data_IF_099528169008
#
_entry.id   IF_099528169008
#
_cell.length_a   1.000
_cell.length_b   1.000
_cell.length_c   1.000
_cell.angle_alpha   90.00
_cell.angle_beta   90.00
_cell.angle_gamma   90.00
#
_symmetry.space_group_name_H-M   'P 1'
#
loop_
_entity.id
_entity.type
_entity.pdbx_description
1 polymer ?
#
# COMPACT_ATOMS: atom_id res chain seq x y z
N UNK A 1 -5.88 -14.12 -11.87
CA UNK A 1 -4.30 -14.14 -12.09
C UNK A 1 -3.74 -15.38 -10.94
N UNK A 2 -2.60 -16.18 -10.71
CA UNK A 2 -2.38 -17.05 -10.30
C UNK A 2 -0.47 -16.41 -10.07
N UNK A 3 0.31 -16.35 -8.98
CA UNK A 3 1.39 -16.57 -8.50
C UNK A 3 2.01 -17.91 -8.19
N UNK A 4 3.31 -18.12 -8.78
CA UNK A 4 3.82 -19.83 -9.34
C UNK A 4 4.34 -19.65 -7.64
N UNK A 5 5.05 -18.73 -6.73
CA UNK A 5 5.47 -18.74 -5.42
C UNK A 5 5.52 -17.54 -4.93
N UNK A 6 4.87 -18.12 -3.94
CA UNK A 6 4.90 -16.68 -2.57
C UNK A 6 6.05 -17.24 -1.41
N UNK A 7 6.76 -16.03 -0.84
CA UNK A 7 7.72 -16.31 0.24
C UNK A 7 6.72 -16.91 1.63
N UNK A 8 7.38 -17.96 2.13
CA UNK A 8 7.07 -18.14 3.16
C UNK A 8 6.85 -17.60 4.21
N UNK A 9 5.97 -17.70 5.04
CA UNK A 9 5.58 -16.75 6.29
C UNK A 9 6.35 -17.14 7.58
N UNK A 10 7.36 -16.40 8.20
CA UNK A 10 7.94 -16.74 8.96
C UNK A 10 7.14 -17.48 10.48
N UNK A 11 7.44 -18.77 11.22
CA UNK A 11 6.85 -19.03 11.90
C UNK A 11 6.83 -18.15 13.52
N UNK A 12 7.97 -18.05 13.49
CA UNK A 12 7.90 -16.65 14.46
C UNK A 12 8.04 -15.07 13.62
N UNK A 13 7.25 -14.09 14.11
CA UNK A 13 7.63 -13.04 13.08
C UNK A 13 7.84 -11.61 13.88
N UNK A 14 7.91 -11.38 15.39
CA UNK A 14 8.49 -10.25 15.82
C UNK A 14 7.80 -9.44 15.76
N UNK A 15 6.69 -9.19 15.44
CA UNK A 15 5.59 -7.99 15.65
C UNK A 15 5.68 -7.15 16.53
N UNK A 16 5.95 -6.16 16.97
CA UNK A 16 5.61 -4.99 18.09
C UNK A 16 4.49 -4.49 18.12
N UNK A 17 4.24 -4.18 17.08
CA UNK A 17 2.28 -3.79 16.69
C UNK A 17 1.12 -4.97 16.50
N UNK A 18 0.52 -5.59 17.34
CA UNK A 18 -0.15 -6.73 17.30
C UNK A 18 -0.12 -6.74 15.55
N UNK A 19 -0.90 -6.21 14.99
CA UNK A 19 -1.81 -5.94 13.66
C UNK A 19 -2.11 -4.80 13.15
N UNK A 20 -1.84 -3.92 11.79
CA UNK A 20 -2.06 -2.75 11.14
C UNK A 20 -3.22 -3.09 10.25
N UNK A 21 -4.92 -3.15 10.51
CA UNK A 21 -6.02 -4.06 9.68
C UNK A 21 -6.06 -2.92 9.00
N UNK A 22 -5.99 -1.28 8.97
CA UNK A 22 -6.58 -0.29 8.00
C UNK A 22 -4.93 0.84 8.05
N UNK A 23 -5.35 1.52 7.26
CA UNK A 23 -4.04 2.59 6.67
C UNK A 23 -4.84 3.90 7.79
N UNK A 24 -3.56 4.07 8.49
CA UNK A 24 -3.62 5.96 9.71
C UNK A 24 -3.22 7.21 8.34
N UNK A 25 -2.65 6.83 7.10
CA UNK A 25 -2.54 7.74 6.07
C UNK A 25 -3.52 8.43 5.70
N UNK A 26 -4.00 9.76 6.06
CA UNK A 26 -4.76 10.60 5.66
C UNK A 26 -5.13 11.67 4.43
N UNK A 27 -3.55 11.39 4.13
CA UNK A 27 -3.55 12.33 2.97
C UNK A 27 -2.90 11.84 1.85
N UNK A 28 -3.24 11.10 1.09
CA UNK A 28 -3.11 10.11 0.21
C UNK A 28 -3.47 10.89 -0.68
N UNK A 29 -4.31 11.89 -0.60
CA UNK A 29 -4.84 12.73 -1.97
C UNK A 29 -3.64 13.61 -2.62
N UNK A 30 -2.42 13.98 -1.82
CA UNK A 30 -1.33 14.11 -2.06
C UNK A 30 -0.35 13.42 -3.50
N UNK A 31 -0.88 12.10 -3.31
CA UNK A 31 -0.13 11.89 -4.48
C UNK A 31 -0.72 11.91 -5.76
N UNK A 32 -2.26 12.22 -5.64
CA UNK A 32 -3.47 11.93 -6.78
C UNK A 32 -2.65 12.38 -7.96
N UNK A 33 -2.28 13.89 -8.28
CA UNK A 33 -1.87 14.24 -9.27
C UNK A 33 -0.98 13.55 -9.84
N UNK A 34 0.07 12.74 -9.41
CA UNK A 34 1.20 12.00 -9.94
C UNK A 34 0.96 10.76 -10.21
N UNK A 35 -0.54 9.81 -9.78
CA UNK A 35 -1.03 8.45 -9.44
C UNK A 35 -1.88 8.73 -10.47
N UNK A 36 -2.95 9.31 -10.99
CA UNK A 36 -4.13 9.37 -11.93
C UNK A 36 -3.67 8.63 -13.18
N UNK A 37 -4.31 8.02 -13.39
CA UNK A 37 -4.41 7.61 -15.10
C UNK A 37 -3.02 6.93 -15.68
N UNK A 38 -1.97 6.11 -14.31
CA UNK A 38 -0.86 5.71 -14.75
C UNK A 38 -1.25 4.14 -15.31
N UNK A 39 -1.93 3.95 -15.04
CA UNK A 39 -2.15 2.21 -15.87
C UNK A 39 -1.25 1.31 -15.51
N UNK A 40 -0.86 0.16 -15.85
CA UNK A 40 0.11 -0.96 -15.78
C UNK A 40 0.15 -1.43 -14.09
N UNK A 41 0.87 -2.39 -13.60
CA UNK A 41 1.07 -2.93 -12.42
C UNK A 41 0.98 -2.09 -11.40
N UNK A 42 0.38 -2.22 -10.12
CA UNK A 42 0.46 -2.19 -9.31
C UNK A 42 1.24 -3.34 -7.94
N UNK A 43 1.75 -2.92 -7.15
CA UNK A 43 2.21 -3.59 -6.13
C UNK A 43 2.05 -2.39 -5.14
N UNK A 44 1.82 -2.85 -4.05
CA UNK A 44 1.86 -2.31 -2.63
C UNK A 44 1.34 -2.76 -1.43
N UNK A 45 2.33 -2.60 -0.17
CA UNK A 45 2.17 -3.29 1.24
C UNK A 45 0.78 -2.23 1.96
N UNK A 46 0.10 -3.26 2.94
CA UNK A 46 -0.67 -2.66 3.71
C UNK A 46 -2.39 -3.32 3.54
N UNK A 47 -3.32 -2.63 3.89
CA UNK A 47 -4.36 -2.67 3.32
C UNK A 47 -5.37 -1.81 2.19
N UNK A 48 -6.22 -1.13 2.92
CA UNK A 48 -7.50 -0.17 2.21
C UNK A 48 -6.95 1.38 1.26
N UNK A 49 -5.84 1.34 1.82
CA UNK A 49 -4.87 2.85 0.80
C UNK A 49 -4.61 1.87 -0.46
N UNK A 50 -4.64 0.95 -0.79
CA UNK A 50 -3.95 -0.02 -1.96
C UNK A 50 -5.41 0.47 -3.08
N UNK A 51 -6.42 0.30 -2.25
CA UNK A 51 -7.63 0.18 -3.13
C UNK A 51 -8.14 1.52 -4.00
N UNK A 52 -7.09 2.81 -3.03
CA UNK A 52 -7.51 4.06 -3.41
C UNK A 52 -6.62 3.97 -4.46
N UNK A 53 -5.48 3.82 -4.24
CA UNK A 53 -4.54 4.28 -5.27
C UNK A 53 -4.57 3.55 -6.15
N UNK A 54 -4.60 2.23 -6.37
CA UNK A 54 -5.21 1.21 -7.28
C UNK A 54 -6.38 1.56 -8.72
N UNK A 55 -7.39 2.50 -7.75
CA UNK A 55 -8.23 3.14 -8.65
C UNK A 55 -8.38 4.15 -9.37
N UNK A 56 -7.53 4.72 -8.33
CA UNK A 56 -6.51 6.04 -8.93
C UNK A 56 -6.06 6.17 -9.70
N UNK A 57 -5.12 5.26 -10.03
CA UNK A 57 -4.20 4.58 -10.87
C UNK A 57 -4.85 3.94 -12.52
N UNK A 58 -5.67 3.44 -11.91
CA UNK A 58 -6.57 2.83 -13.01
C UNK A 58 -5.62 1.49 -13.29
N UNK A 59 -4.73 1.21 -12.53
CA UNK A 59 -3.89 -0.17 -12.89
C UNK A 59 -4.71 -0.88 -13.50
N UNK A 60 -4.13 -2.09 -14.22
CA UNK A 60 -4.17 -3.48 -14.79
C UNK A 60 -4.44 -3.89 -14.19
N UNK A 61 -3.57 -4.56 -13.67
CA UNK A 61 -3.56 -5.50 -12.08
C UNK A 61 -2.75 -5.10 -11.06
N UNK A 62 -3.33 -5.93 -10.01
CA UNK A 62 -2.43 -5.40 -8.19
C UNK A 62 -2.39 -6.05 -7.42
N UNK A 63 -1.15 -6.13 -6.77
CA UNK A 63 -0.52 -7.35 -5.82
C UNK A 63 -0.89 -6.46 -4.38
N UNK A 64 -1.36 -7.12 -3.89
CA UNK A 64 -1.79 -6.36 -2.13
C UNK A 64 -0.91 -7.55 -1.36
N UNK A 65 0.47 -6.89 -1.63
CA UNK A 65 1.44 -7.99 -0.85
C UNK A 65 1.81 -7.50 0.47
N UNK A 66 1.21 -8.29 1.61
CA UNK A 66 1.87 -8.18 2.65
C UNK A 66 2.71 -9.55 3.69
N UNK A 67 3.64 -9.06 4.32
CA UNK A 67 4.45 -9.92 5.84
C UNK A 67 3.29 -10.43 6.61
N UNK A 68 2.58 -9.79 7.32
CA UNK A 68 1.54 -10.11 8.37
C UNK A 68 0.23 -10.91 7.29
N UNK A 69 0.04 -12.07 7.84
CA UNK A 69 -1.21 -13.05 7.15
C UNK A 69 -2.40 -12.22 7.44
N UNK A 70 -2.58 -11.51 8.96
CA UNK A 70 -3.97 -10.93 8.98
C UNK A 70 -4.06 -9.88 8.32
N UNK A 71 -3.12 -9.31 7.96
CA UNK A 71 -3.15 -7.98 6.68
C UNK A 71 -3.52 -8.70 5.44
N UNK A 72 -2.85 -9.64 5.05
CA UNK A 72 -3.14 -10.47 3.71
C UNK A 72 -4.80 -11.03 3.37
N UNK A 73 -5.24 -11.84 5.10
CA UNK A 73 -6.44 -12.02 4.91
C UNK A 73 -7.43 -10.56 5.31
N UNK A 74 -7.29 -9.73 5.50
CA UNK A 74 -8.24 -8.77 5.62
C UNK A 74 -7.89 -8.26 4.40
N UNK A 75 -7.28 -8.38 3.43
CA UNK A 75 -7.23 -7.78 1.92
C UNK A 75 -8.25 -8.67 0.96
N UNK A 76 -7.85 -10.79 1.80
CA UNK A 76 -9.40 -11.37 0.79
C UNK A 76 -10.03 -11.24 1.51
N UNK A 77 -10.46 -10.52 2.65
CA UNK A 77 -11.76 -10.02 2.95
C UNK A 77 -12.76 -9.13 2.08
N UNK A 78 -11.43 -8.14 1.96
CA UNK A 78 -11.90 -6.99 0.62
C UNK A 78 -12.33 -7.22 -0.39
N UNK A 79 -11.68 -8.06 -0.76
CA UNK A 79 -11.75 -8.45 -2.20
C UNK A 79 -12.96 -9.10 -2.23
N UNK A 80 -13.59 -10.49 -1.42
CA UNK A 80 -14.53 -10.91 -0.87
C UNK A 80 -15.59 -10.23 -1.46
N UNK A 81 -15.57 -9.02 -0.16
CA UNK A 81 -16.97 -8.10 0.09
C UNK A 81 -17.05 -7.23 -1.55
N UNK A 82 -16.15 -6.76 -2.68
CA UNK A 82 -16.20 -6.02 -3.68
C UNK A 82 -16.92 -7.17 -4.34
N UNK A 83 -16.53 -8.88 -4.04
CA UNK A 83 -17.03 -9.69 -4.66
C UNK A 83 -18.53 -9.50 -5.20
N UNK A 84 -19.08 -9.75 -3.53
CA UNK A 84 -20.52 -10.06 -3.44
C UNK A 84 -21.47 -8.82 -3.34
N UNK A 85 -20.33 -7.53 -3.64
CA UNK A 85 -21.70 -6.08 -3.15
C UNK A 85 -21.30 -5.14 -4.22
N UNK A 86 -22.67 -5.21 -5.42
CA UNK A 86 -22.64 -4.45 -6.11
C UNK A 86 -22.45 -2.63 -5.79
N UNK A 87 -22.83 -2.09 -4.84
CA UNK A 87 -22.41 -0.92 -4.20
C UNK A 87 -21.42 -0.68 -2.85
N UNK A 88 -21.36 0.50 -2.58
CA UNK A 88 -20.10 0.60 -1.74
C UNK A 88 -20.96 0.72 -0.65
N UNK A 89 -22.14 1.07 -0.60
CA UNK A 89 -23.18 0.81 0.95
C UNK A 89 -23.46 -0.39 1.31
N UNK A 90 -23.32 -1.35 0.39
CA UNK A 90 -23.26 -3.23 0.90
C UNK A 90 -22.37 -3.30 1.19
N UNK A 91 -21.32 -2.99 0.84
CA UNK A 91 -19.59 -3.01 0.89
C UNK A 91 -19.52 -2.57 2.38
N UNK A 92 -19.87 -1.51 2.59
CA UNK A 92 -19.48 -1.25 4.17
C UNK A 92 -20.83 -1.47 4.99
N UNK A 93 -21.23 -2.29 4.80
CA UNK A 93 -22.78 -2.77 5.51
C UNK A 93 -22.20 -4.12 6.03
N UNK A 94 -21.08 -4.79 5.13
CA UNK A 94 -20.26 -5.94 5.72
C UNK A 94 -19.00 -5.84 7.18
N UNK A 95 -18.76 -4.67 7.03
CA UNK A 95 -17.64 -4.33 7.86
C UNK A 95 -18.46 -3.32 8.86
N UNK A 96 -19.85 -3.35 9.15
CA UNK A 96 -20.46 -2.75 10.16
C UNK A 96 -20.42 -3.76 11.45
N UNK A 97 -19.80 -3.31 12.63
CA UNK A 97 -19.51 -4.34 13.80
C UNK A 97 -21.33 -4.76 14.09
N UNK A 98 -22.22 -3.93 13.66
CA UNK A 98 -23.25 -4.87 14.31
C UNK A 98 -23.82 -6.12 13.53
N UNK A 99 -23.44 -5.59 12.47
CA UNK A 99 -23.17 -7.37 11.26
C UNK A 99 -22.10 -8.23 11.62
N UNK A 100 -21.23 -8.28 12.89
CA UNK A 100 -20.32 -9.07 12.31
C UNK A 100 -20.85 -10.26 12.76
N UNK A 101 -22.02 -11.17 13.08
CA UNK A 101 -22.59 -12.41 13.45
C UNK A 101 -22.98 -12.75 11.88
N UNK A 102 -23.75 -12.57 11.47
CA UNK A 102 -24.41 -12.41 9.53
C UNK A 102 -22.90 -12.29 8.79
N UNK A 103 -21.94 -11.68 8.97
CA UNK A 103 -20.65 -11.28 8.09
C UNK A 103 -19.97 -12.63 8.14
N UNK A 104 -20.03 -13.45 9.37
CA UNK A 104 -19.33 -14.13 9.65
C UNK A 104 -19.59 -15.40 9.24
N UNK A 105 -21.06 -15.67 9.15
CA UNK A 105 -21.50 -16.67 8.51
C UNK A 105 -21.29 -16.48 7.11
N UNK A 106 -21.48 -15.68 6.51
CA UNK A 106 -21.19 -15.19 4.96
C UNK A 106 -19.37 -15.37 4.58
N UNK A 107 -18.95 -15.20 5.05
CA UNK A 107 -17.74 -15.49 5.01
C UNK A 107 -16.98 -17.38 5.25
N UNK A 108 -17.62 -17.80 6.79
CA UNK A 108 -17.57 -19.14 6.83
C UNK A 108 -17.54 -20.18 5.39
N UNK A 109 -19.40 -19.76 5.03
CA UNK A 109 -19.54 -19.88 3.56
C UNK A 109 -18.46 -20.33 2.08
N UNK A 110 -18.14 -19.00 2.19
CA UNK A 110 -17.07 -18.75 0.99
C UNK A 110 -15.55 -19.54 1.86
N UNK A 111 -14.96 -19.34 2.91
CA UNK A 111 -13.74 -19.91 3.27
C UNK A 111 -13.99 -21.31 4.10
N UNK A 112 -14.86 -21.73 4.38
CA UNK A 112 -14.48 -23.11 5.40
C UNK A 112 -13.94 -24.27 4.51
N UNK A 113 -13.67 -24.61 3.53
CA UNK A 113 -12.50 -25.27 3.35
C UNK A 113 -10.95 -24.60 2.77
N UNK A 114 -10.88 -23.17 2.94
CA UNK A 114 -9.85 -22.80 2.83
C UNK A 114 -8.88 -23.12 3.95
N UNK A 115 -7.45 -23.58 3.81
CA UNK A 115 -7.31 -23.85 5.24
C UNK A 115 -6.37 -23.22 6.42
N UNK A 116 -6.63 -21.52 5.56
CA UNK A 116 -6.68 -20.37 6.61
C UNK A 116 -7.57 -19.94 6.87
N UNK A 117 -9.00 -20.37 6.93
CA UNK A 117 -10.12 -20.06 7.56
C UNK A 117 -10.01 -19.56 8.58
N UNK A 118 -9.20 -20.16 9.66
CA UNK A 118 -9.09 -19.92 11.35
C UNK A 118 -8.59 -18.18 11.56
N UNK A 119 -7.37 -17.74 10.28
CA UNK A 119 -6.50 -16.55 10.14
C UNK A 119 -7.41 -15.64 9.42
N UNK A 120 -8.71 -16.03 8.41
CA UNK A 120 -9.54 -15.36 7.66
C UNK A 120 -10.51 -14.80 8.84
N UNK A 121 -11.16 -15.92 9.64
CA UNK A 121 -12.21 -15.59 10.52
C UNK A 121 -11.53 -14.69 11.32
N UNK A 122 -10.57 -14.63 12.27
CA UNK A 122 -9.64 -13.96 13.18
C UNK A 122 -9.58 -12.60 12.84
N UNK A 123 -8.69 -12.06 11.64
CA UNK A 123 -8.65 -11.35 10.77
C UNK A 123 -10.03 -9.84 10.56
N UNK A 124 -10.80 -10.46 10.37
CA UNK A 124 -12.33 -10.03 10.38
C UNK A 124 -12.22 -9.39 11.48
N UNK A 125 -12.23 -10.09 12.78
CA UNK A 125 -12.86 -9.53 14.02
C UNK A 125 -11.41 -8.52 14.99
N UNK A 126 -10.26 -8.96 14.27
CA UNK A 126 -9.33 -8.22 14.22
C UNK A 126 -9.65 -6.52 14.04
N UNK A 127 -9.94 -6.52 11.90
CA UNK A 127 -10.68 -5.38 11.00
C UNK A 127 -11.46 -4.72 12.31
N UNK A 128 -12.61 -4.94 12.96
CA UNK A 128 -13.34 -4.92 13.55
C UNK A 128 -13.29 -4.10 15.09
N UNK A 129 -11.78 -3.87 15.34
CA UNK A 129 -11.74 -3.41 16.86
C UNK A 129 -11.33 -1.98 16.22
N UNK A 130 -11.09 -1.03 17.18
CA UNK A 130 -11.31 0.53 17.53
C UNK A 130 -9.78 0.69 16.34
N UNK A 131 -9.92 1.41 15.38
CA UNK A 131 -8.36 1.69 14.49
C UNK A 131 -8.15 0.39 13.44
N UNK A 132 -9.51 -0.27 13.49
CA UNK A 132 -9.78 -1.06 12.44
C UNK A 132 -10.38 -0.62 10.72
N UNK A 133 -10.91 -1.38 10.05
CA UNK A 133 -11.67 -0.92 8.84
C UNK A 133 -12.82 -0.37 9.35
N UNK A 134 -13.94 -0.30 10.21
CA UNK A 134 -14.58 0.50 10.18
C UNK A 134 -14.86 1.70 10.61
N UNK A 135 -13.54 2.20 11.46
CA UNK A 135 -13.34 3.26 11.54
C UNK A 135 -12.42 4.17 10.56
N UNK A 136 -11.83 3.24 9.41
CA UNK A 136 -11.53 4.02 8.49
C UNK A 136 -12.62 4.25 7.42
N UNK A 137 -13.40 3.56 7.32
CA UNK A 137 -14.10 3.65 5.79
C UNK A 137 -14.90 5.09 6.89
N UNK A 138 -14.96 5.24 8.03
CA UNK A 138 -15.89 6.64 8.50
C UNK A 138 -14.83 7.49 8.43
N UNK A 139 -13.32 7.33 8.66
CA UNK A 139 -12.53 8.50 8.41
C UNK A 139 -12.40 8.92 7.17
N UNK A 140 -12.25 7.78 5.68
CA UNK A 140 -12.44 7.99 4.37
C UNK A 140 -13.50 9.30 3.95
N UNK A 141 -14.64 9.48 4.99
CA UNK A 141 -16.24 9.80 4.50
C UNK A 141 -15.98 11.25 4.89
N UNK A 142 -15.01 11.31 6.72
CA UNK A 142 -14.62 13.12 6.59
C UNK A 142 -13.39 13.73 5.98
N UNK A 143 -12.08 13.07 5.48
CA UNK A 143 -11.59 13.46 5.17
C UNK A 143 -12.26 13.69 3.58
N UNK A 144 -13.20 13.37 3.18
CA UNK A 144 -13.22 13.76 1.78
C UNK A 144 -14.15 14.75 1.67
N UNK A 145 -15.11 15.78 2.94
CA UNK A 145 -15.32 16.43 3.39
C UNK A 145 -14.46 17.34 3.96
N UNK A 146 -13.54 17.40 4.13
CA UNK A 146 -12.37 18.41 4.08
C UNK A 146 -11.62 18.97 3.01
N UNK A 147 -11.41 17.47 2.65
CA UNK A 147 -10.15 17.90 1.46
C UNK A 147 -10.86 17.14 -0.02
N UNK A 148 -10.45 17.39 -1.09
CA UNK A 148 -11.09 17.08 -2.29
C UNK A 148 -10.61 15.10 -2.70
N UNK A 149 -11.12 15.07 -1.59
CA UNK A 149 -10.73 13.14 -1.49
C UNK A 149 -11.60 12.39 -1.79
N UNK A 150 -12.07 11.96 -3.68
CA UNK A 150 -12.94 11.41 -4.22
C UNK A 150 -12.17 9.91 -4.14
N UNK A 151 -12.30 8.77 -4.02
CA UNK A 151 -12.18 7.47 -4.41
C UNK A 151 -13.20 6.61 -3.80
N UNK A 152 -12.93 5.46 -3.74
CA UNK A 152 -14.12 4.09 -3.86
C UNK A 152 -15.31 4.30 -2.97
N UNK A 153 -15.41 4.98 -1.75
CA UNK A 153 -16.15 5.12 -0.69
C UNK A 153 -17.34 5.89 -0.95
N UNK A 154 -16.74 7.31 -2.16
CA UNK A 154 -17.45 8.26 -2.58
C UNK A 154 -17.81 8.19 -3.93
N UNK A 155 -16.89 7.93 -4.47
CA UNK A 155 -17.01 7.64 -6.18
C UNK A 155 -17.44 5.90 -6.71
N UNK A 156 -18.39 6.11 -7.54
CA UNK A 156 -19.09 5.35 -7.99
C UNK A 156 -18.23 4.29 -9.08
N UNK A 157 -17.21 5.18 -10.40
CA UNK A 157 -16.70 4.77 -11.19
C UNK A 157 -15.11 4.28 -10.34
N UNK A 158 -15.03 4.39 -9.35
CA UNK A 158 -13.59 3.86 -8.66
C UNK A 158 -14.04 2.97 -8.08
N UNK A 159 -15.01 2.57 -7.16
CA UNK A 159 -15.45 1.32 -6.80
C UNK A 159 -16.04 0.42 -7.72
N UNK A 160 -17.24 0.69 -8.76
CA UNK A 160 -17.28 -0.18 -10.18
C UNK A 160 -15.61 -0.48 -10.83
N UNK A 161 -14.92 -0.03 -10.79
CA UNK A 161 -13.38 -0.07 -11.42
C UNK A 161 -12.51 -0.94 -10.47
N UNK A 162 -12.41 -0.91 -9.30
CA UNK A 162 -12.00 -2.23 -8.38
C UNK A 162 -12.79 -3.45 -8.77
N UNK A 163 -14.21 -3.39 -8.28
CA UNK A 163 -15.12 -4.33 -8.35
C UNK A 163 -14.86 -5.27 -9.55
N UNK A 164 -14.62 -4.64 -10.44
CA UNK A 164 -14.57 -5.60 -12.48
C UNK A 164 -12.73 -5.93 -11.95
N UNK A 165 -12.00 -5.43 -11.40
CA UNK A 165 -10.80 -5.61 -11.30
C UNK A 165 -10.84 -7.11 -10.43
N UNK A 166 -11.80 -7.14 -9.41
CA UNK A 166 -11.73 -8.18 -8.04
C UNK A 166 -12.67 -9.39 -9.62
N UNK A 167 -13.78 -9.45 -10.15
CA UNK A 167 -14.49 -10.00 -10.82
C UNK A 167 -13.47 -10.90 -11.74
N UNK A 168 -12.76 -9.89 -11.98
CA UNK A 168 -12.02 -10.46 -13.63
C UNK A 168 -10.71 -11.28 -13.11
N UNK A 169 -10.38 -10.94 -11.17
CA UNK A 169 -9.63 -11.68 -10.99
C UNK A 169 -7.74 -11.12 -10.82
N UNK A 170 -7.89 -10.08 -11.44
CA UNK A 170 -7.05 -8.75 -11.35
C UNK A 170 -6.50 -8.01 -9.94
N UNK A 171 -7.01 -8.41 -8.97
CA UNK A 171 -6.27 -7.81 -8.02
C UNK A 171 -6.23 -9.27 -7.13
N UNK A 172 -4.79 -9.65 -6.23
CA UNK A 172 -3.70 -10.50 -5.58
C UNK A 172 -4.06 -9.66 -4.07
N UNK A 173 -4.55 -10.55 -2.97
CA UNK A 173 -4.08 -10.39 -1.93
C UNK A 173 -2.67 -11.99 -1.50
N UNK A 174 -1.74 -11.32 -1.61
CA UNK A 174 -0.17 -12.25 -1.23
C UNK A 174 0.41 -11.89 -0.28
N UNK A 175 0.69 -13.47 0.30
CA UNK A 175 2.01 -13.20 1.36
C UNK A 175 3.27 -12.71 0.52
N UNK A 176 3.96 -11.63 0.98
CA UNK A 176 5.07 -10.98 0.85
C UNK A 176 5.95 -9.91 1.72
N UNK A 177 7.38 -10.74 1.44
CA UNK A 177 8.07 -9.96 2.40
C UNK A 177 8.86 -8.71 1.54
N UNK A 178 9.14 -8.02 2.03
CA UNK A 178 9.94 -7.03 1.10
C UNK A 178 11.79 -7.32 1.15
N UNK A 179 11.49 -8.31 2.13
CA UNK A 179 13.21 -8.70 2.38
C UNK A 179 13.52 -10.30 1.89
N UNK A 180 12.13 -11.12 1.06
CA UNK A 180 11.87 -11.78 1.06
C UNK A 180 12.60 -12.07 -0.26
N UNK A 181 12.32 -13.73 -1.16
CA UNK A 181 13.19 -13.91 -2.10
C UNK A 181 12.34 -14.36 -3.22
N UNK A 182 10.65 -14.48 -2.90
CA UNK A 182 9.86 -15.10 -4.04
C UNK A 182 8.97 -14.13 -4.79
N UNK A 183 8.33 -13.20 -3.49
CA UNK A 183 6.89 -12.87 -4.14
C UNK A 183 7.04 -11.76 -4.78
N UNK A 184 8.03 -10.90 -4.20
CA UNK A 184 8.25 -9.43 -5.47
C UNK A 184 8.80 -10.59 -6.71
N UNK A 185 9.54 -11.25 -6.44
CA UNK A 185 10.56 -11.90 -7.83
C UNK A 185 9.39 -12.22 -8.92
N UNK A 186 8.25 -13.11 -8.31
CA UNK A 186 7.43 -13.51 -9.14
C UNK A 186 6.10 -12.92 -9.61
N UNK A 187 5.98 -11.88 -8.98
CA UNK A 187 5.54 -10.34 -9.24
C UNK A 187 6.38 -10.05 -10.40
N UNK A 188 7.28 -9.52 -10.62
CA UNK A 188 8.10 -8.56 -11.19
C UNK A 188 8.43 -10.25 -12.86
N UNK A 189 8.35 -11.30 -12.32
CA UNK A 189 8.13 -12.47 -13.90
C UNK A 189 7.00 -12.23 -14.85
N UNK A 190 5.72 -12.45 -13.69
CA UNK A 190 5.09 -12.22 -14.04
C UNK A 190 4.32 -11.33 -14.89
N UNK A 191 4.67 -9.75 -14.16
CA UNK A 191 4.13 -8.60 -14.85
C UNK A 191 5.22 -8.63 -16.33
N UNK A 192 6.24 -9.11 -16.38
CA UNK A 192 6.83 -9.50 -17.47
C UNK A 192 6.46 -10.09 -19.02
N UNK A 193 6.34 -11.03 -18.42
CA UNK A 193 5.55 -12.19 -18.82
C UNK A 193 4.13 -11.60 -19.90
N UNK A 194 3.73 -11.06 -18.69
CA UNK A 194 2.20 -10.25 -19.48
C UNK A 194 2.84 -8.67 -20.10
N UNK A 195 3.53 -8.57 -20.62
CA UNK A 195 4.18 -6.90 -20.96
C UNK A 195 3.89 -5.87 -20.48
N UNK A 196 3.47 -6.08 -19.29
CA UNK A 196 2.92 -4.72 -18.18
C UNK A 196 3.84 -4.32 -17.26
N UNK A 197 4.46 -2.91 -17.33
CA UNK A 197 5.20 -2.62 -16.54
C UNK A 197 4.40 -2.04 -15.04
N UNK A 198 5.54 -2.25 -13.71
CA UNK A 198 4.70 -2.24 -12.89
C UNK A 198 4.87 -0.49 -12.49
N UNK A 199 4.23 0.30 -12.22
CA UNK A 199 4.15 2.04 -12.20
C UNK A 199 4.12 2.46 -11.43
N UNK A 200 3.41 1.39 -10.38
CA UNK A 200 3.42 2.00 -9.26
C UNK A 200 4.21 0.82 -7.83
N UNK A 201 5.01 1.37 -7.44
CA UNK A 201 5.27 0.68 -6.00
C UNK A 201 4.99 1.36 -4.71
N UNK A 202 3.90 1.06 -3.83
CA UNK A 202 3.89 1.80 -2.75
C UNK A 202 4.58 1.13 -1.55
N UNK A 203 5.29 1.34 -0.51
CA UNK A 203 5.65 0.48 0.70
C UNK A 203 5.41 1.61 1.70
N UNK A 204 4.39 2.31 1.41
CA UNK A 204 3.66 3.01 3.16
C UNK A 204 5.05 3.62 3.91
N UNK A 205 5.54 3.44 4.97
CA UNK A 205 7.07 3.60 5.95
C UNK A 205 7.81 2.34 6.17
N UNK A 206 7.25 0.96 5.17
CA UNK A 206 8.31 -0.13 5.61
C UNK A 206 9.20 -0.04 5.43
N UNK A 207 10.19 0.82 4.42
CA UNK A 207 11.43 1.31 4.30
C UNK A 207 12.28 1.46 5.61
N UNK A 208 10.98 2.36 6.60
CA UNK A 208 11.96 2.89 7.43
C UNK A 208 12.71 1.76 8.62
N UNK A 209 12.08 0.17 8.72
CA UNK A 209 12.45 -0.43 9.22
C UNK A 209 14.16 -1.18 8.95
N UNK A 210 14.52 -0.78 7.91
CA UNK A 210 15.28 -1.40 6.50
C UNK A 210 17.03 -0.80 6.76
N UNK A 211 17.85 -1.00 6.30
CA UNK A 211 18.76 -0.47 5.37
C UNK A 211 19.25 -0.87 4.20
N UNK A 212 17.96 -1.42 3.49
CA UNK A 212 17.97 -1.63 2.21
C UNK A 212 18.69 -2.84 2.21
N UNK A 213 18.44 -3.94 2.78
CA UNK A 213 19.48 -5.66 2.06
C UNK A 213 19.62 -5.63 0.82
N UNK A 214 20.17 -6.56 0.85
CA UNK A 214 20.88 -7.32 -0.77
C UNK A 214 19.48 -7.61 -1.34
N UNK A 215 18.35 -8.09 -0.77
CA UNK A 215 17.52 -9.06 -1.65
C UNK A 215 16.15 -8.06 -1.80
N UNK A 216 15.99 -7.03 -0.64
CA UNK A 216 15.35 -5.93 -0.95
C UNK A 216 15.22 -5.47 -1.89
N UNK A 217 16.98 -5.09 -2.13
CA UNK A 217 17.19 -4.13 -3.51
C UNK A 217 17.11 -4.69 -4.45
N UNK A 218 17.71 -5.92 -4.34
CA UNK A 218 17.27 -7.06 -5.48
C UNK A 218 15.24 -7.06 -6.36
N UNK A 219 14.70 -7.43 -5.09
CA UNK A 219 13.23 -7.58 -5.50
C UNK A 219 12.89 -6.22 -6.45
N UNK A 220 13.17 -4.98 -5.73
CA UNK A 220 12.76 -3.83 -6.73
C UNK A 220 13.57 -3.44 -7.68
N UNK A 221 14.75 -3.57 -7.97
CA UNK A 221 15.93 -3.62 -8.97
C UNK A 221 15.24 -4.75 -10.06
N UNK A 222 14.75 -5.81 -9.75
CA UNK A 222 14.22 -6.84 -10.53
C UNK A 222 12.47 -6.18 -11.36
N UNK A 223 12.08 -5.09 -10.92
CA UNK A 223 10.81 -5.40 -10.72
C UNK A 223 10.86 -4.43 -12.69
N UNK A 224 10.21 -4.81 -13.61
CA UNK A 224 9.90 -4.32 -14.82
C UNK A 224 9.08 -2.78 -14.75
N UNK A 225 10.09 -1.99 -15.19
CA UNK A 225 9.31 -0.67 -15.23
C UNK A 225 9.55 0.44 -16.27
N UNK A 226 8.58 1.09 -16.46
CA UNK A 226 8.80 2.25 -17.59
C UNK A 226 8.87 3.53 -17.05
N UNK A 227 9.27 4.95 -17.82
CA UNK A 227 9.47 6.14 -17.56
C UNK A 227 8.03 6.69 -16.77
N UNK A 228 6.90 6.10 -16.89
CA UNK A 228 6.36 6.40 -15.89
C UNK A 228 6.19 6.18 -14.45
N UNK A 229 6.63 4.67 -14.17
CA UNK A 229 6.83 4.03 -13.12
C UNK A 229 7.89 4.58 -11.60
N UNK A 230 6.87 4.76 -10.91
CA UNK A 230 7.30 5.81 -9.43
C UNK A 230 7.05 4.51 -8.10
N UNK A 231 7.67 5.43 -7.30
CA UNK A 231 7.87 4.75 -6.22
C UNK A 231 7.09 5.59 -5.20
N UNK A 232 5.99 5.61 -4.34
CA UNK A 232 5.21 6.24 -3.32
C UNK A 232 5.34 5.93 -1.80
N UNK A 233 5.89 6.33 -1.16
CA UNK A 233 6.31 6.16 0.08
C UNK A 233 5.77 7.18 0.88
N UNK A 234 5.74 7.02 2.17
CA UNK A 234 5.38 7.73 3.70
C UNK A 234 6.80 7.25 4.25
N UNK A 235 7.22 8.82 5.43
CA UNK A 235 7.97 8.11 6.57
C UNK A 235 7.32 9.25 7.61
N UNK A 236 7.40 8.47 8.61
CA UNK A 236 7.54 9.06 10.18
C UNK A 236 8.81 9.73 10.48
N UNK A 237 9.84 8.79 10.65
CA UNK A 237 11.19 9.28 11.10
C UNK A 237 11.72 10.48 10.25
N UNK A 238 11.86 11.56 10.56
CA UNK A 238 11.91 12.88 9.88
C UNK A 238 10.54 14.00 9.38
N UNK A 239 9.59 13.20 9.48
CA UNK A 239 8.55 13.86 8.96
C UNK A 239 8.25 15.23 9.79
N UNK A 240 8.49 15.67 10.96
CA UNK A 240 8.67 16.43 12.13
C UNK A 240 9.79 17.73 11.17
N UNK A 241 11.13 16.85 10.56
CA UNK A 241 12.02 18.38 10.54
C UNK A 241 11.77 18.44 8.60
N UNK A 242 11.11 17.35 8.13
CA UNK A 242 10.55 17.76 6.61
C UNK A 242 9.33 18.06 6.73
N UNK A 243 8.49 18.04 7.97
CA UNK A 243 6.86 18.77 7.30
C UNK A 243 6.24 17.90 7.33
N UNK A 244 4.71 17.61 7.29
CA UNK A 244 3.92 16.91 6.82
C UNK A 244 2.62 17.80 7.53
N UNK A 245 1.95 17.25 5.58
CA UNK A 245 0.47 17.77 5.70
C UNK A 245 -0.42 18.11 7.22
N UNK A 246 -1.44 19.24 6.68
CA UNK A 246 -2.42 19.41 7.53
C UNK A 246 -3.25 18.35 7.67
N UNK A 247 -3.89 18.20 8.46
CA UNK A 247 -4.79 16.76 8.46
C UNK A 247 -4.67 15.39 8.98
N UNK A 248 -3.54 15.25 9.16
CA UNK A 248 -3.15 14.12 9.83
C UNK A 248 -3.77 13.68 11.05
N UNK A 249 -3.27 12.41 10.92
CA UNK A 249 -4.32 11.80 11.77
C UNK A 249 -3.38 11.59 13.44
N UNK A 250 -2.18 11.86 13.45
CA UNK A 250 -1.45 11.74 14.92
C UNK A 250 -0.36 12.95 14.58
N UNK A 251 -0.66 13.92 14.46
CA UNK A 251 0.67 15.06 14.11
C UNK A 251 1.52 15.32 15.01
N UNK A 252 0.85 14.92 16.52
CA UNK A 252 2.09 14.97 17.33
C UNK A 252 2.83 13.63 17.63
N UNK A 253 2.12 12.86 17.60
CA UNK A 253 2.95 11.81 17.94
C UNK A 253 3.38 10.44 17.15
N UNK A 254 2.98 10.56 15.89
CA UNK A 254 3.67 9.53 14.65
C UNK A 254 3.08 10.74 12.85
N UNK A 255 3.52 12.17 12.87
CA UNK A 255 3.12 12.63 11.39
C UNK A 255 3.86 11.76 10.31
N UNK A 256 3.28 11.70 9.27
CA UNK A 256 3.70 11.29 7.73
C UNK A 256 4.03 12.29 7.01
N UNK A 257 5.15 11.93 6.39
CA UNK A 257 5.62 13.07 5.35
C UNK A 257 5.60 12.34 4.08
N UNK A 258 4.57 12.59 3.11
CA UNK A 258 4.53 11.88 1.76
C UNK A 258 5.30 12.35 0.42
N UNK A 259 6.06 11.10 -0.34
CA UNK A 259 7.44 11.00 -0.76
C UNK A 259 7.32 10.44 -2.42
N UNK A 260 7.40 10.81 -3.22
CA UNK A 260 7.36 9.90 -4.80
C UNK A 260 8.97 10.11 -5.19
N UNK A 261 9.23 8.99 -6.20
CA UNK A 261 10.61 9.10 -6.53
C UNK A 261 10.04 8.13 -7.83
N UNK A 262 10.95 8.65 -8.99
CA UNK A 262 10.74 7.84 -10.48
C UNK A 262 11.62 6.30 -10.13
N UNK A 263 10.89 5.22 -10.80
CA UNK A 263 11.70 4.24 -10.37
C UNK A 263 13.39 4.06 -11.28
N UNK A 264 13.44 4.95 -12.06
CA UNK A 264 15.20 5.25 -12.76
C UNK A 264 15.73 5.97 -11.45
N UNK A 265 15.27 6.69 -10.93
CA UNK A 265 15.99 7.48 -10.04
C UNK A 265 15.99 6.63 -8.92
N UNK A 266 15.08 5.45 -8.67
CA UNK A 266 15.56 5.11 -6.83
C UNK A 266 16.42 3.44 -7.21
N UNK A 267 16.10 3.10 -8.74
CA UNK A 267 17.35 2.12 -9.01
C UNK A 267 18.44 2.41 -9.06
N UNK A 268 18.88 3.77 -9.22
CA UNK A 268 20.05 4.60 -9.14
C UNK A 268 20.93 4.86 -7.87
N UNK A 269 19.54 5.15 -6.91
CA UNK A 269 19.82 5.00 -5.16
C UNK A 269 20.13 3.49 -4.89
N UNK A 270 19.27 2.23 -5.07
CA UNK A 270 19.46 1.16 -5.05
C UNK A 270 20.82 0.18 -5.42
N UNK A 271 21.61 0.83 -6.33
CA UNK A 271 22.82 0.65 -6.55
C UNK A 271 24.19 1.33 -6.00
N UNK A 272 23.58 1.93 -5.20
CA UNK A 272 24.31 2.55 -4.54
C UNK A 272 25.35 1.97 -3.66
N UNK A 273 26.81 1.27 -3.27
CA UNK A 273 27.40 0.67 -2.38
C UNK A 273 27.11 0.95 -0.99
N UNK A 274 27.31 -0.41 -0.47
CA UNK A 274 26.90 0.10 1.45
C UNK A 274 25.61 0.29 1.89
N UNK A 275 26.40 0.76 3.03
CA UNK A 275 24.24 0.80 3.40
C UNK A 275 23.28 1.73 2.72
N UNK A 276 22.66 1.84 2.93
CA UNK A 276 21.29 2.72 1.82
C UNK A 276 20.40 2.84 3.89
N UNK A 277 19.66 4.38 3.64
CA UNK A 277 18.45 4.43 4.42
C UNK A 277 17.44 5.50 3.53
N UNK A 278 16.76 5.09 4.08
CA UNK A 278 15.20 6.35 3.28
C UNK A 278 15.43 7.86 3.92
N UNK A 279 15.53 7.94 5.16
CA UNK A 279 16.49 9.69 5.49
C UNK A 279 17.28 9.45 4.99
N UNK A 280 18.54 8.83 3.95
CA UNK A 280 19.62 9.25 3.47
C UNK A 280 19.01 9.61 1.99
N UNK A 281 18.08 9.24 1.53
CA UNK A 281 17.33 9.35 0.07
C UNK A 281 17.01 10.57 0.08
N UNK A 282 15.73 10.66 1.19
CA UNK A 282 15.40 12.03 1.62
C UNK A 282 16.00 12.93 1.96
N UNK A 283 17.34 12.84 2.09
CA UNK A 283 18.05 13.82 1.76
C UNK A 283 17.81 15.18 0.83
N UNK A 284 18.39 14.16 -0.38
CA UNK A 284 17.79 14.88 -1.87
C UNK A 284 16.41 15.31 -2.13
N UNK A 285 15.74 15.03 -1.03
CA UNK A 285 14.53 15.90 -1.51
C UNK A 285 13.88 17.27 -2.32
N UNK A 286 13.33 17.56 -3.01
CA UNK A 286 12.67 19.09 -3.01
C UNK A 286 11.17 18.31 -2.90
N UNK A 287 10.78 19.71 -1.88
CA UNK A 287 9.52 19.95 -1.52
C UNK A 287 8.70 20.28 -2.29
N UNK A 288 7.29 19.79 -3.01
CA UNK A 288 6.26 20.04 -3.82
C UNK A 288 5.33 21.00 -3.18
N UNK A 289 4.76 20.55 -1.81
CA UNK A 289 3.88 21.39 -1.46
C UNK A 289 4.08 20.94 0.15
N UNK A 290 3.88 21.56 1.41
CA UNK A 290 3.77 21.13 2.32
C UNK A 290 3.46 19.79 3.29
N UNK A 291 4.70 18.98 3.66
CA UNK A 291 4.27 17.61 3.84
C UNK A 291 4.93 16.37 2.56
N UNK A 292 4.46 17.05 1.31
CA UNK A 292 4.77 16.21 0.02
C UNK A 292 6.07 16.38 -0.21
N UNK A 293 6.84 15.57 -1.21
CA UNK A 293 8.10 15.86 -1.75
C UNK A 293 8.31 14.90 -2.74
N UNK A 294 9.10 15.33 -3.94
CA UNK A 294 9.89 14.13 -4.54
C UNK A 294 11.33 14.18 -4.52
N UNK A 295 11.63 13.19 -5.14
CA UNK A 295 12.91 12.66 -5.36
C UNK A 295 13.65 12.37 -6.48
N UNK A 296 14.49 13.97 -6.67
CA UNK A 296 15.16 14.43 -8.03
C UNK A 296 16.90 13.85 -7.63
N UNK A 297 17.03 13.66 -6.53
CA UNK A 297 18.59 13.88 -6.48
C UNK A 297 19.15 12.68 -6.32
N UNK A 298 20.13 12.28 -7.07
CA UNK A 298 21.30 11.05 -6.80
C UNK A 298 22.00 10.95 -5.44
N UNK A 299 22.34 9.50 -5.25
CA UNK A 299 23.43 9.54 -4.21
C UNK A 299 24.56 10.52 -4.67
N UNK A 300 25.45 10.76 -6.06
CA UNK A 300 26.61 11.35 -6.79
C UNK A 300 25.98 12.82 -6.42
N UNK A 301 25.05 13.54 -6.29
CA UNK A 301 25.31 14.91 -5.89
C UNK A 301 25.91 15.49 -4.79
N UNK A 302 26.06 16.52 -4.84
CA UNK A 302 26.91 17.39 -3.47
C UNK A 302 25.92 17.64 -2.68
N UNK A 303 26.00 17.30 -1.13
CA UNK A 303 25.42 17.90 -0.67
C UNK A 303 25.05 19.43 -0.01
N UNK A 304 24.21 19.71 -1.01
CA UNK A 304 24.07 21.04 -1.03
C UNK A 304 23.75 21.30 0.93
N UNK A 305 24.69 22.17 1.47
CA UNK A 305 24.49 22.69 2.92
C UNK A 305 23.51 23.38 3.11
N UNK A 306 22.20 22.95 2.69
CA UNK A 306 20.73 23.92 3.07
C UNK A 306 20.90 24.83 4.53
N UNK A 307 21.89 26.17 4.27
CA UNK A 307 21.80 26.41 5.38
C UNK A 307 20.15 26.98 5.68
N UNK A 308 19.98 26.28 6.67
CA UNK A 308 18.23 27.36 7.25
C UNK A 308 18.88 28.13 8.03
N UNK A 309 18.01 29.42 7.09
CA UNK A 309 17.85 30.67 8.11
C UNK A 309 16.12 30.81 8.32
#
# INVERSE_FOLDING_TARGET
>A
MTLNETDPLPADRNLHADHYPASNERRLDLFRSSVEGLGGGYIGVGTDQNLTLVAWAKSEYAFLADFDPVTVAINRIHLYFFEISPTYAEFETLWDTKNKKETLAVLEKRFSSDPEFKVISKAYEIALKKGGVPQRLGDLKKISKTFDFKSFHNDPNDYNYLRNMVLEGRILAVDGNLLGTKTFRAVGEKAAKLHIPIRILYTSNAEEYFRYPDDMRKNFLGLPTDEKSILIRTLTKGAKVFGFPDGEMFPKDYPFHYNIQSMDNFKIWLNKPGALSTTAILSKRKQIVKGLSVIEGTPTDESKKTAQK
#
